data_IF_765522312128
#
_entry.id   IF_765522312128
#
_cell.length_a   1.000
_cell.length_b   1.000
_cell.length_c   1.000
_cell.angle_alpha   90.00
_cell.angle_beta   90.00
_cell.angle_gamma   90.00
#
_symmetry.space_group_name_H-M   'P 1'
#
loop_
_entity.id
_entity.type
_entity.pdbx_description
1 polymer ?
#
# COMPACT_ATOMS: atom_id res chain seq x y z
N UNK A 1 7.76 7.49 22.10
CA UNK A 1 6.02 6.86 21.44
C UNK A 1 5.16 7.27 22.61
N UNK A 2 4.58 8.37 22.45
CA UNK A 2 3.48 8.73 23.81
C UNK A 2 2.58 8.36 22.97
N UNK A 3 1.86 6.72 24.11
CA UNK A 3 -0.05 6.61 24.23
C UNK A 3 -0.77 7.24 23.79
N UNK A 4 -1.59 7.50 22.95
CA UNK A 4 -2.58 8.13 22.41
C UNK A 4 -3.49 8.23 23.56
N UNK A 5 -3.79 9.27 23.94
CA UNK A 5 -4.95 9.30 25.65
C UNK A 5 -6.13 8.15 24.91
N UNK A 6 -6.01 7.10 25.66
CA UNK A 6 -6.88 6.27 24.91
C UNK A 6 -8.36 6.46 25.66
N UNK A 7 -8.81 7.18 24.86
CA UNK A 7 -10.61 7.81 25.07
C UNK A 7 -11.32 6.24 25.01
N UNK A 8 -11.89 5.67 26.40
CA UNK A 8 -12.49 5.04 26.61
C UNK A 8 -14.39 5.59 26.69
N UNK A 9 -15.23 4.26 25.94
CA UNK A 9 -16.43 4.21 26.05
C UNK A 9 -17.14 3.46 27.05
N UNK A 10 -18.25 3.87 27.74
CA UNK A 10 -19.23 2.70 27.98
C UNK A 10 -20.37 2.25 27.59
N UNK A 11 -20.14 1.13 27.35
CA UNK A 11 -20.86 0.43 26.56
C UNK A 11 -21.77 -0.57 27.45
N UNK A 12 -23.36 -0.22 27.17
CA UNK A 12 -24.06 -1.23 28.14
C UNK A 12 -24.36 -2.46 27.44
N UNK A 13 -23.97 -3.20 28.09
CA UNK A 13 -24.07 -4.78 27.32
C UNK A 13 -25.38 -5.62 28.49
N UNK A 14 -25.87 -6.74 28.17
CA UNK A 14 -26.77 -7.44 29.35
C UNK A 14 -25.97 -8.48 30.09
N UNK A 15 -24.29 -8.22 30.53
CA UNK A 15 -23.87 -8.55 31.53
C UNK A 15 -23.19 -6.95 32.57
N UNK A 16 -23.59 -5.88 32.30
CA UNK A 16 -23.81 -4.98 32.99
C UNK A 16 -22.60 -3.95 31.91
N UNK A 17 -22.36 -2.63 32.18
CA UNK A 17 -21.52 -1.96 31.72
C UNK A 17 -19.88 -2.11 31.58
N UNK A 18 -19.81 -2.28 30.02
CA UNK A 18 -18.39 -2.56 29.64
C UNK A 18 -17.62 -1.21 28.93
N UNK A 19 -16.28 -0.85 29.59
CA UNK A 19 -15.40 -0.18 29.13
C UNK A 19 -14.47 -0.66 27.92
N UNK A 20 -14.56 -0.07 26.63
CA UNK A 20 -14.06 -0.57 25.34
C UNK A 20 -13.54 0.94 24.59
N UNK A 21 -12.33 0.53 24.00
CA UNK A 21 -11.49 1.94 23.31
C UNK A 21 -12.32 2.32 22.42
N UNK A 22 -12.33 3.73 22.21
CA UNK A 22 -12.97 4.41 20.99
C UNK A 22 -12.25 3.83 19.69
N UNK A 23 -11.36 3.40 19.82
CA UNK A 23 -10.80 3.16 18.31
C UNK A 23 -11.49 1.53 18.10
N UNK A 24 -11.20 0.64 18.98
CA UNK A 24 -12.02 -0.78 18.75
C UNK A 24 -13.57 -0.39 18.40
N UNK A 25 -14.27 0.45 19.14
CA UNK A 25 -15.61 1.19 19.32
C UNK A 25 -15.93 1.13 17.82
N UNK A 26 -14.97 2.64 17.26
CA UNK A 26 -15.45 2.42 15.98
C UNK A 26 -14.90 1.58 14.54
N UNK A 27 -14.04 0.61 14.71
CA UNK A 27 -13.94 -0.63 13.92
C UNK A 27 -14.97 -1.50 13.81
N UNK A 28 -16.02 -1.68 15.08
CA UNK A 28 -16.94 -2.28 15.08
C UNK A 28 -18.03 -1.97 14.14
N UNK A 29 -17.92 -0.68 13.91
CA UNK A 29 -18.98 0.13 12.84
C UNK A 29 -18.42 0.37 11.43
N UNK A 30 -17.09 -0.56 11.56
CA UNK A 30 -16.54 -0.56 9.56
C UNK A 30 -15.43 1.06 9.83
N UNK A 31 -15.40 1.87 10.33
CA UNK A 31 -14.28 3.02 10.89
C UNK A 31 -12.80 2.68 10.97
N UNK A 32 -11.97 3.16 9.99
CA UNK A 32 -10.45 3.04 10.19
C UNK A 32 -10.07 4.23 10.01
N UNK A 33 -9.14 4.33 11.29
CA UNK A 33 -8.59 5.92 11.21
C UNK A 33 -7.39 5.72 10.60
N UNK A 34 -6.35 6.17 9.52
CA UNK A 34 -5.33 6.06 8.73
C UNK A 34 -4.67 7.89 8.95
N UNK A 35 -4.07 7.95 10.23
CA UNK A 35 -3.75 9.60 10.52
C UNK A 35 -1.99 9.63 10.78
N UNK A 36 -1.38 10.01 10.40
CA UNK A 36 -0.24 10.54 10.32
C UNK A 36 0.60 10.23 9.04
N UNK A 37 2.32 9.95 8.76
CA UNK A 37 2.89 9.36 7.91
C UNK A 37 2.87 7.92 7.77
N UNK A 38 2.76 7.95 6.54
CA UNK A 38 2.56 5.94 6.01
C UNK A 38 3.77 5.94 5.98
N UNK A 39 3.95 4.50 6.96
CA UNK A 39 5.33 3.57 6.89
C UNK A 39 4.43 2.25 6.61
N UNK A 40 5.60 1.13 7.27
CA UNK A 40 5.40 -0.51 7.68
C UNK A 40 4.52 -0.55 8.36
N UNK A 41 4.37 -0.04 9.75
CA UNK A 41 3.73 -0.29 10.86
C UNK A 41 2.41 0.28 10.74
N UNK A 42 2.09 1.48 10.16
CA UNK A 42 0.49 1.93 9.84
C UNK A 42 -0.12 1.17 8.77
N UNK A 43 0.82 0.86 7.54
CA UNK A 43 0.30 -0.13 6.70
C UNK A 43 -0.03 -1.94 7.39
N UNK A 44 1.00 -2.08 8.36
CA UNK A 44 0.46 -3.33 8.76
C UNK A 44 -0.69 -3.61 9.76
N UNK A 45 -0.80 -2.14 10.11
CA UNK A 45 -2.24 -1.95 11.43
C UNK A 45 -3.38 -1.53 11.00
N UNK A 46 -3.48 -1.04 9.38
CA UNK A 46 -4.21 -0.87 8.47
C UNK A 46 -4.89 -2.21 8.23
N UNK A 47 -3.91 -2.59 7.16
CA UNK A 47 -4.32 -3.96 6.37
C UNK A 47 -5.15 -5.36 7.53
N UNK A 48 -4.15 -5.40 8.55
CA UNK A 48 -4.88 -6.01 10.13
C UNK A 48 -6.55 -6.44 10.05
N UNK A 49 -6.92 -4.48 10.26
CA UNK A 49 -8.24 -3.92 10.64
C UNK A 49 -9.30 -4.54 9.50
N UNK A 50 -8.22 -4.21 7.81
CA UNK A 50 -9.07 -4.25 6.97
C UNK A 50 -9.57 -5.98 6.47
N UNK A 51 -8.70 -6.72 7.16
CA UNK A 51 -9.03 -7.95 6.85
C UNK A 51 -9.46 -8.74 8.01
N UNK A 52 -9.27 -8.07 8.78
CA UNK A 52 -10.26 -8.09 10.16
C UNK A 52 -12.41 -8.13 9.66
N UNK A 53 -12.16 -7.00 8.88
CA UNK A 53 -13.21 -6.76 8.74
C UNK A 53 -14.10 -7.57 7.47
N UNK A 54 -13.35 -8.24 6.90
CA UNK A 54 -13.57 -8.67 5.57
C UNK A 54 -14.17 -10.12 6.12
N UNK A 55 -13.12 -10.63 7.04
CA UNK A 55 -13.77 -12.72 7.90
C UNK A 55 -14.79 -12.25 9.13
N UNK A 56 -15.12 -11.03 9.43
CA UNK A 56 -16.62 -11.03 10.09
C UNK A 56 -17.72 -11.03 8.87
N UNK A 57 -17.63 -10.81 7.84
CA UNK A 57 -18.27 -10.72 6.87
C UNK A 57 -19.83 -9.52 7.06
N UNK A 58 -19.52 -8.29 7.37
CA UNK A 58 -20.12 -7.46 7.30
C UNK A 58 -21.00 -6.84 5.95
N UNK A 59 -22.36 -6.63 5.88
CA UNK A 59 -23.62 -6.39 5.23
C UNK A 59 -23.11 -4.89 5.03
N UNK A 60 -21.68 -4.25 4.47
CA UNK A 60 -21.88 -2.70 4.46
C UNK A 60 -20.04 -2.38 3.98
N UNK A 61 -20.34 -0.91 3.71
CA UNK A 61 -18.66 -0.32 3.48
C UNK A 61 -17.81 -0.21 4.72
N UNK A 62 -16.75 -0.87 4.19
CA UNK A 62 -15.64 0.15 5.00
C UNK A 62 -15.31 1.27 4.66
N UNK A 63 -15.51 2.41 6.15
CA UNK A 63 -15.06 3.54 6.02
C UNK A 63 -13.82 4.24 6.43
N UNK A 64 -12.69 4.53 5.34
CA UNK A 64 -11.51 5.13 5.94
C UNK A 64 -11.32 6.18 5.95
N UNK A 65 -10.54 6.95 7.20
CA UNK A 65 -10.73 8.36 7.45
C UNK A 65 -9.41 8.68 7.38
N UNK A 66 -8.99 9.33 6.09
CA UNK A 66 -7.48 9.35 5.96
C UNK A 66 -7.19 10.99 6.23
N UNK A 67 -5.84 10.99 7.45
CA UNK A 67 -5.31 12.38 7.53
C UNK A 67 -3.52 12.09 7.53
N UNK A 68 -3.35 12.33 6.42
CA UNK A 68 -1.95 11.88 6.53
C UNK A 68 -1.48 12.80 5.50
N UNK A 69 -0.04 13.43 5.70
CA UNK A 69 0.81 14.07 4.67
C UNK A 69 1.58 13.21 3.47
N UNK A 70 1.22 11.91 3.80
CA UNK A 70 1.81 10.93 2.94
C UNK A 70 2.91 9.96 3.93
N UNK A 71 3.98 9.61 2.79
CA UNK A 71 4.66 8.32 3.45
C UNK A 71 5.52 7.30 2.61
N UNK A 72 5.65 6.62 2.86
CA UNK A 72 6.55 5.27 2.23
C UNK A 72 5.41 5.07 1.23
N UNK A 73 5.96 4.92 -0.32
CA UNK A 73 5.34 4.84 -1.38
C UNK A 73 4.88 3.09 -1.63
N UNK A 74 5.74 2.26 -1.25
CA UNK A 74 5.57 0.50 -0.83
C UNK A 74 4.54 0.08 0.12
N UNK A 75 4.87 1.24 1.82
CA UNK A 75 3.60 1.03 2.68
C UNK A 75 2.41 1.49 2.12
N UNK A 76 1.87 2.39 1.41
CA UNK A 76 0.70 2.65 0.28
C UNK A 76 0.22 2.15 -0.32
N UNK A 77 1.61 1.81 -0.85
CA UNK A 77 0.46 0.78 -1.84
C UNK A 77 -0.04 -1.02 -1.14
N UNK A 78 0.87 -1.45 -0.56
CA UNK A 78 0.81 -2.37 0.64
C UNK A 78 -0.95 -2.28 1.10
N UNK A 79 -1.60 -1.02 1.16
CA UNK A 79 -2.84 -0.68 1.71
C UNK A 79 -3.73 -1.07 0.62
N UNK A 80 -3.39 -0.41 -0.70
CA UNK A 80 -4.77 -0.05 -1.55
C UNK A 80 -4.69 -1.54 -2.33
N UNK A 81 -3.23 -2.24 -2.52
CA UNK A 81 -3.54 -3.78 -3.00
C UNK A 81 -4.76 -4.51 -2.09
N UNK A 82 -4.22 -4.11 -0.61
CA UNK A 82 -5.44 -4.98 0.07
C UNK A 82 -6.83 -4.34 0.06
N UNK A 83 -7.17 -3.52 0.07
CA UNK A 83 -8.68 -2.88 -0.26
C UNK A 83 -8.85 -2.92 -1.66
N UNK A 84 -8.52 -3.29 -2.94
CA UNK A 84 -8.66 -4.26 -4.21
C UNK A 84 -8.94 -5.46 -4.27
N UNK A 85 -8.07 -6.42 -2.56
CA UNK A 85 -8.00 -7.71 -2.49
C UNK A 85 -9.55 -8.28 -1.94
N UNK A 86 -9.90 -7.29 -0.79
CA UNK A 86 -11.42 -7.75 -0.14
C UNK A 86 -12.35 -7.30 -1.02
N UNK A 87 -13.47 -8.39 -0.42
CA UNK A 87 -15.10 -8.52 -1.46
C UNK A 87 -15.28 -7.23 -0.68
N UNK A 88 -15.11 -6.53 0.42
CA UNK A 88 -16.02 -5.32 0.90
C UNK A 88 -15.79 -4.08 0.07
N UNK A 89 -16.87 -3.75 -0.31
CA UNK A 89 -16.26 -2.22 -0.45
C UNK A 89 -16.07 -1.40 0.23
N UNK A 90 -14.52 -0.57 -0.09
CA UNK A 90 -14.04 0.64 0.60
C UNK A 90 -14.01 1.96 0.52
N UNK A 91 -14.78 2.56 1.29
CA UNK A 91 -14.85 4.47 1.18
C UNK A 91 -14.30 5.01 1.87
N UNK A 92 -12.78 5.69 1.02
CA UNK A 92 -12.01 7.01 1.39
C UNK A 92 -12.36 7.78 2.14
N UNK A 93 -12.31 8.79 3.21
CA UNK A 93 -13.01 10.15 3.09
C UNK A 93 -11.51 10.87 3.88
N UNK A 94 -11.20 12.00 2.91
CA UNK A 94 -10.23 12.68 2.89
C UNK A 94 -10.58 13.65 4.71
N UNK A 95 -9.62 13.63 5.82
CA UNK A 95 -10.04 14.72 6.53
C UNK A 95 -8.54 15.83 6.92
N UNK A 96 -8.85 16.80 6.60
CA UNK A 96 -7.40 17.72 6.88
C UNK A 96 -7.18 18.24 5.10
N UNK A 97 -6.10 18.51 4.87
CA UNK A 97 -5.37 18.62 4.02
C UNK A 97 -5.53 18.15 2.49
N UNK A 98 -7.22 18.22 1.63
CA UNK A 98 -7.63 17.28 0.54
C UNK A 98 -6.44 17.66 -1.04
N UNK A 99 -5.80 18.84 -0.99
CA UNK A 99 -4.84 19.33 -1.79
C UNK A 99 -3.58 18.24 -2.09
N UNK A 100 -3.54 17.71 -1.06
CA UNK A 100 -1.84 17.20 -0.64
C UNK A 100 -2.07 15.70 -1.44
N UNK A 101 -2.93 14.89 -0.78
CA UNK A 101 -3.90 13.45 -1.68
C UNK A 101 -3.96 13.64 -3.04
N UNK A 102 -4.29 14.59 -3.94
CA UNK A 102 -4.52 14.88 -5.38
C UNK A 102 -2.82 15.47 -5.53
N UNK A 103 -2.31 16.22 -5.18
CA UNK A 103 -0.78 16.32 -5.08
C UNK A 103 0.17 14.87 -5.26
N UNK A 104 -0.03 14.19 -4.11
CA UNK A 104 0.70 12.67 -3.75
C UNK A 104 0.65 11.73 -5.08
N UNK A 105 -0.63 11.49 -5.74
CA UNK A 105 -1.42 10.88 -6.17
C UNK A 105 -0.88 11.47 -7.82
N UNK A 106 -0.28 12.49 -8.19
CA UNK A 106 0.24 13.31 -9.07
C UNK A 106 1.53 12.82 -9.28
N UNK A 107 2.06 13.13 -7.66
CA UNK A 107 3.61 12.61 -8.18
C UNK A 107 3.89 11.61 -8.03
N UNK A 108 2.69 10.12 -7.42
CA UNK A 108 2.95 8.64 -7.53
C UNK A 108 3.46 8.75 -9.09
N UNK A 109 2.52 8.51 -9.87
CA UNK A 109 2.15 8.67 -11.01
C UNK A 109 3.44 9.60 -12.27
N UNK A 110 3.72 10.52 -11.47
CA UNK A 110 5.17 11.15 -12.08
C UNK A 110 6.26 10.35 -12.40
N UNK A 111 6.55 9.93 -10.89
CA UNK A 111 7.37 8.97 -10.44
C UNK A 111 7.45 7.52 -11.01
N UNK A 112 6.47 6.62 -11.36
CA UNK A 112 5.90 5.88 -11.95
C UNK A 112 7.00 5.93 -13.36
N UNK A 113 5.99 7.20 -14.25
CA UNK A 113 6.54 7.51 -15.84
C UNK A 113 7.69 7.52 -15.80
N UNK A 114 8.41 8.33 -14.57
CA UNK A 114 10.47 8.48 -14.69
C UNK A 114 10.96 6.95 -14.72
N UNK A 115 10.31 6.34 -13.87
CA UNK A 115 11.19 5.44 -13.73
C UNK A 115 10.63 3.93 -14.99
N UNK A 116 9.34 4.82 -15.57
CA UNK A 116 9.36 3.47 -16.89
C UNK A 116 9.82 4.23 -18.13
N UNK A 117 10.19 5.56 -18.41
CA UNK A 117 11.48 6.17 -19.10
C UNK A 117 12.50 6.12 -18.77
N UNK A 118 13.01 5.44 -17.71
CA UNK A 118 14.91 5.08 -17.37
C UNK A 118 14.58 3.81 -17.77
N UNK A 119 13.63 3.05 -17.49
CA UNK A 119 13.82 1.32 -17.60
C UNK A 119 13.62 1.30 -19.46
N UNK A 120 12.69 2.41 -20.24
CA UNK A 120 13.01 2.53 -21.61
C UNK A 120 14.38 2.89 -22.46
N UNK A 121 15.07 3.62 -21.56
CA UNK A 121 16.72 4.14 -21.89
C UNK A 121 17.19 3.12 -21.79
N UNK A 122 17.35 2.26 -20.93
CA UNK A 122 18.22 1.17 -20.39
C UNK A 122 18.57 0.31 -21.05
N UNK A 123 16.80 -0.74 -20.78
CA UNK A 123 16.28 -1.65 -21.49
C UNK A 123 16.83 -1.98 -23.08
N UNK A 124 16.43 -0.69 -23.19
CA UNK A 124 15.68 -0.71 -25.24
C UNK A 124 14.54 -1.14 -25.38
N UNK A 125 13.71 -1.36 -24.39
CA UNK A 125 12.24 -1.83 -24.63
C UNK A 125 11.52 -0.97 -25.16
N UNK A 126 10.44 -1.05 -25.55
CA UNK A 126 9.26 0.25 -25.97
C UNK A 126 8.34 0.40 -24.52
N UNK A 127 8.36 1.43 -24.90
CA UNK A 127 7.29 1.89 -23.18
C UNK A 127 5.78 1.20 -22.92
N UNK A 128 5.37 0.75 -23.99
CA UNK A 128 4.18 -0.49 -23.73
C UNK A 128 4.61 -1.75 -23.03
N UNK A 129 5.59 -2.13 -23.14
CA UNK A 129 6.37 -3.09 -22.49
C UNK A 129 6.73 -2.76 -21.29
N UNK A 130 7.48 -2.01 -20.98
CA UNK A 130 7.41 -1.76 -19.74
C UNK A 130 6.51 -1.09 -18.56
N UNK A 131 5.41 -0.19 -19.14
CA UNK A 131 4.54 0.13 -18.42
C UNK A 131 3.73 -1.88 -18.11
N UNK A 132 3.34 -2.72 -19.21
CA UNK A 132 2.86 -3.91 -18.94
C UNK A 132 3.28 -4.92 -17.58
N UNK A 133 4.81 -4.43 -17.89
CA UNK A 133 5.36 -5.57 -16.81
C UNK A 133 5.50 -4.95 -15.79
N UNK A 134 6.07 -3.03 -15.42
CA UNK A 134 5.63 -2.54 -14.10
C UNK A 134 4.14 -2.48 -13.61
N UNK A 135 3.33 -2.74 -13.81
CA UNK A 135 1.49 -2.52 -13.58
C UNK A 135 1.96 -4.18 -12.48
N UNK A 136 2.10 -4.78 -12.49
CA UNK A 136 2.57 -6.14 -11.54
C UNK A 136 3.93 -6.42 -11.31
N UNK A 137 3.80 -7.57 -10.21
CA UNK A 137 4.84 -8.08 -9.80
C UNK A 137 5.72 -8.91 -11.10
N UNK A 138 7.18 -8.23 -11.91
CA UNK A 138 7.39 -8.98 -12.89
C UNK A 138 8.54 -9.23 -12.20
N UNK A 139 8.55 -11.10 -12.38
CA UNK A 139 10.43 -11.75 -11.75
C UNK A 139 10.45 -12.13 -13.18
N UNK A 140 11.82 -11.74 -13.14
CA UNK A 140 12.85 -12.25 -14.27
C UNK A 140 14.00 -12.91 -13.58
N UNK A 141 14.67 -14.35 -14.32
CA UNK A 141 16.05 -14.81 -13.73
C UNK A 141 16.96 -13.71 -14.08
N UNK A 142 18.06 -14.28 -14.04
CA UNK A 142 19.19 -13.95 -14.10
C UNK A 142 19.89 -13.41 -15.76
N UNK A 143 19.57 -14.44 -16.21
CA UNK A 143 19.67 -14.88 -18.11
C UNK A 143 18.21 -13.44 -18.56
N UNK A 144 16.85 -14.09 -17.94
CA UNK A 144 15.73 -13.44 -18.62
C UNK A 144 16.48 -11.82 -18.35
N UNK A 145 16.57 -11.06 -17.15
CA UNK A 145 17.28 -9.75 -16.96
C UNK A 145 18.26 -9.33 -17.98
N UNK A 146 18.82 -10.32 -18.20
CA UNK A 146 20.25 -10.44 -19.41
C UNK A 146 19.61 -9.48 -21.00
N UNK A 147 18.56 -10.58 -21.44
CA UNK A 147 17.92 -10.69 -22.94
C UNK A 147 17.06 -9.28 -22.62
N UNK A 148 16.57 -9.14 -21.33
CA UNK A 148 15.32 -7.98 -20.99
C UNK A 148 16.01 -6.70 -21.57
N UNK A 149 17.48 -6.59 -20.55
CA UNK A 149 18.23 -5.51 -20.75
C UNK A 149 18.26 -4.78 -19.42
N UNK A 150 18.14 -5.35 -18.71
CA UNK A 150 18.14 -4.84 -16.85
C UNK A 150 20.04 -4.69 -16.33
N UNK A 151 20.05 -6.12 -17.23
CA UNK A 151 21.31 -6.31 -16.56
C UNK A 151 22.37 -6.12 -18.01
N UNK A 152 23.85 -5.80 -17.19
CA UNK A 152 24.79 -6.03 -18.42
C UNK A 152 25.13 -7.61 -18.76
N UNK A 153 25.66 -8.33 -17.61
CA UNK A 153 26.39 -9.48 -17.80
C UNK A 153 25.74 -10.55 -16.60
N UNK A 154 26.49 -12.04 -16.12
CA UNK A 154 26.04 -12.91 -15.25
C UNK A 154 27.65 -12.86 -14.91
N UNK A 155 27.84 -12.53 -13.26
CA UNK A 155 28.94 -13.07 -12.78
C UNK A 155 28.46 -14.62 -12.13
N UNK A 156 29.38 -15.60 -12.47
CA UNK A 156 29.67 -17.29 -12.24
C UNK A 156 30.58 -17.56 -10.99
N UNK A 157 30.31 -18.35 -10.52
CA UNK A 157 31.78 -18.42 -9.32
C UNK A 157 32.70 -19.56 -10.24
N UNK A 158 34.12 -18.53 -10.41
CA UNK A 158 35.36 -18.94 -11.04
C UNK A 158 35.37 -18.79 -12.60
N UNK A 159 34.26 -17.74 -13.08
CA UNK A 159 34.57 -16.82 -14.16
C UNK A 159 34.53 -15.71 -14.36
N UNK A 160 34.89 -14.72 -14.66
CA UNK A 160 34.69 -13.75 -15.34
C UNK A 160 33.23 -13.17 -15.74
N UNK A 161 33.12 -11.95 -16.05
CA UNK A 161 31.72 -11.51 -16.09
C UNK A 161 31.55 -11.80 -17.84
N UNK A 162 30.59 -12.81 -17.63
CA UNK A 162 30.04 -13.42 -18.99
C UNK A 162 29.03 -12.57 -19.76
N UNK A 163 29.12 -11.65 -20.58
CA UNK A 163 28.29 -10.88 -21.48
C UNK A 163 28.01 -11.56 -22.56
N UNK A 164 26.58 -12.69 -22.46
CA UNK A 164 25.97 -13.03 -23.57
C UNK A 164 25.55 -12.03 -24.35
N UNK A 165 26.12 -11.92 -25.70
CA UNK A 165 25.64 -10.58 -26.44
C UNK A 165 24.10 -11.54 -27.35
#
# INVERSE_FOLDING_TARGET
MGIPNMLFVSEQTPQGPRQIDIYSRLLDEQIIFLNGEINDDMAESIIAQLLYLEAEEFDGDIRIYINSPGGVITAGLAIYDTMQCIKCNVATICVGQASDIQIQAKEMNRAKNLLDEILVYHTGQPIEVIEKDTDRDFFLSAEEAVEYGLIDGIVRHGEGVVKEK
#
